data_IF_024500679751
#
_entry.id   IF_024500679751
#
_cell.length_a   1.000
_cell.length_b   1.000
_cell.length_c   1.000
_cell.angle_alpha   90.00
_cell.angle_beta   90.00
_cell.angle_gamma   90.00
#
_symmetry.space_group_name_H-M   'P 1'
#
loop_
_entity.id
_entity.type
_entity.pdbx_description
1 polymer ?
#
# COMPACT_ATOMS: atom_id res chain seq x y z
N UNK A 1 -24.21 -7.43 -5.20
CA UNK A 1 -23.68 -6.38 -6.17
C UNK A 1 -24.08 -5.00 -5.66
N UNK A 2 -25.40 -5.00 -5.26
CA UNK A 2 -26.02 -4.34 -4.90
C UNK A 2 -25.79 -3.79 -3.17
N UNK A 3 -25.28 -4.73 -2.22
CA UNK A 3 -24.71 -4.36 -0.56
C UNK A 3 -23.75 -4.04 -0.65
N UNK A 4 -22.58 -4.58 -1.57
CA UNK A 4 -21.63 -4.26 -1.81
C UNK A 4 -21.20 -2.75 -2.18
N UNK A 5 -22.02 -2.32 -3.16
CA UNK A 5 -21.95 -0.90 -3.44
C UNK A 5 -22.88 0.26 -2.28
N UNK A 6 -23.68 0.27 -1.46
CA UNK A 6 -24.24 0.54 -0.73
C UNK A 6 -23.11 0.83 0.77
N UNK A 7 -22.43 -0.03 0.83
CA UNK A 7 -21.54 -0.14 2.18
C UNK A 7 -20.32 0.45 1.71
N UNK A 8 -19.82 1.18 0.48
CA UNK A 8 -19.12 1.74 -0.22
C UNK A 8 -17.59 0.92 -0.11
N UNK A 9 -17.74 -0.79 -0.40
CA UNK A 9 -16.69 -1.91 0.00
C UNK A 9 -16.44 -2.19 -1.66
N UNK A 10 -15.61 -0.96 -2.00
CA UNK A 10 -14.82 -1.53 -3.34
C UNK A 10 -14.36 -2.34 -3.46
N UNK A 11 -13.17 -2.92 -2.84
CA UNK A 11 -13.24 -4.35 -2.60
C UNK A 11 -13.55 -5.67 -3.20
N UNK A 12 -14.97 -5.15 -2.48
CA UNK A 12 -16.09 -6.42 -2.78
C UNK A 12 -16.21 -6.31 -4.17
N UNK A 13 -16.42 -4.87 -5.05
CA UNK A 13 -17.19 -4.23 -5.80
C UNK A 13 -16.48 -4.97 -6.83
N UNK A 14 -15.04 -4.68 -7.12
CA UNK A 14 -14.44 -5.38 -7.25
C UNK A 14 -13.80 -6.57 -7.79
N UNK A 15 -14.07 -7.27 -6.79
CA UNK A 15 -13.85 -8.79 -6.91
C UNK A 15 -15.42 -9.71 -7.43
N UNK A 16 -16.71 -8.68 -7.23
CA UNK A 16 -18.17 -9.63 -7.64
C UNK A 16 -17.70 -9.19 -9.24
N UNK A 17 -17.59 -8.29 -9.91
CA UNK A 17 -16.79 -7.25 -11.60
C UNK A 17 -16.15 -8.69 -11.99
N UNK A 18 -14.90 -8.75 -10.78
CA UNK A 18 -14.08 -9.75 -11.39
C UNK A 18 -14.46 -11.12 -12.03
N UNK A 19 -15.66 -12.05 -11.01
CA UNK A 19 -16.62 -13.09 -11.62
C UNK A 19 -17.67 -12.52 -12.34
N UNK A 20 -17.90 -11.32 -13.01
CA UNK A 20 -18.91 -11.05 -13.81
C UNK A 20 -20.31 -10.52 -13.37
N UNK A 21 -20.07 -10.49 -12.41
CA UNK A 21 -21.36 -9.09 -11.46
C UNK A 21 -21.56 -7.66 -12.45
N UNK A 22 -22.60 -7.80 -12.94
CA UNK A 22 -23.15 -6.94 -13.64
C UNK A 22 -23.54 -5.33 -12.97
N UNK A 23 -22.86 -4.11 -12.94
CA UNK A 23 -23.10 -3.02 -12.38
C UNK A 23 -24.64 -2.22 -12.55
N UNK A 24 -25.09 -2.97 -13.41
CA UNK A 24 -26.22 -2.37 -13.97
C UNK A 24 -27.77 -3.13 -13.65
N UNK A 25 -27.74 -4.55 -13.00
CA UNK A 25 -28.48 -5.33 -12.99
C UNK A 25 -29.41 -4.78 -11.72
N UNK A 26 -31.08 -4.08 -12.26
CA UNK A 26 -31.66 -3.67 -11.26
C UNK A 26 -32.28 -4.95 -10.19
N UNK A 27 -32.54 -4.68 -9.20
CA UNK A 27 -33.13 -5.19 -7.75
C UNK A 27 -34.46 -5.02 -7.90
N UNK A 28 -35.21 -5.58 -6.88
CA UNK A 28 -37.07 -5.72 -6.75
C UNK A 28 -37.24 -4.43 -6.32
N UNK A 29 -36.87 -3.42 -6.61
CA UNK A 29 -36.54 -2.17 -6.73
C UNK A 29 -36.51 -1.26 -7.85
N UNK A 30 -36.58 -1.90 -8.60
CA UNK A 30 -35.65 -1.27 -10.10
C UNK A 30 -34.17 -0.21 -9.71
N UNK A 31 -33.65 -0.29 -8.35
CA UNK A 31 -32.11 0.28 -8.62
C UNK A 31 -30.99 -0.83 -8.83
N UNK A 32 -30.54 0.23 -9.02
CA UNK A 32 -29.04 -0.22 -10.03
C UNK A 32 -27.61 -0.59 -8.67
N UNK A 33 -27.00 -1.29 -8.81
CA UNK A 33 -25.93 -1.41 -7.71
C UNK A 33 -25.22 0.18 -8.09
N UNK A 34 -25.12 0.63 -9.22
CA UNK A 34 -24.34 1.92 -9.95
C UNK A 34 -25.06 2.91 -8.85
N UNK A 35 -27.00 2.94 -8.85
CA UNK A 35 -27.15 4.30 -8.10
C UNK A 35 -26.95 4.29 -6.62
N UNK A 36 -26.80 2.53 -6.19
CA UNK A 36 -26.64 3.03 -4.92
C UNK A 36 -25.21 2.86 -4.01
N UNK A 37 -24.26 2.96 -5.04
CA UNK A 37 -23.30 3.31 -4.72
C UNK A 37 -22.83 4.90 -4.19
N UNK A 38 -22.25 4.98 -3.21
CA UNK A 38 -21.12 6.09 -2.85
C UNK A 38 -19.65 5.86 -2.53
N UNK A 39 -19.30 6.72 -2.24
CA UNK A 39 -17.67 7.39 -1.96
C UNK A 39 -16.99 7.18 -3.40
N UNK A 40 -15.96 5.70 -2.85
CA UNK A 40 -14.53 5.24 -3.75
C UNK A 40 -15.66 4.55 -4.96
N UNK A 41 -16.20 3.29 -4.49
CA UNK A 41 -17.23 2.32 -4.75
C UNK A 41 -17.77 3.66 -6.06
N UNK A 42 -18.78 4.19 -6.09
CA UNK A 42 -19.23 5.38 -7.04
C UNK A 42 -18.44 5.65 -8.06
N UNK A 43 -17.46 6.60 -7.74
CA UNK A 43 -16.31 7.12 -8.37
C UNK A 43 -15.46 5.98 -9.37
N UNK A 44 -15.02 4.78 -8.79
CA UNK A 44 -14.99 3.75 -9.57
C UNK A 44 -15.83 3.11 -10.79
N UNK A 45 -17.22 2.36 -10.06
CA UNK A 45 -18.13 2.37 -11.03
C UNK A 45 -18.63 3.28 -11.87
N UNK A 46 -18.44 4.85 -11.80
CA UNK A 46 -18.98 5.80 -12.83
C UNK A 46 -17.14 5.58 -13.79
N UNK A 47 -16.26 5.07 -13.01
CA UNK A 47 -15.24 5.30 -14.23
C UNK A 47 -15.26 3.65 -15.18
N UNK A 48 -15.82 2.59 -14.81
CA UNK A 48 -16.06 1.73 -15.26
C UNK A 48 -16.95 1.82 -16.07
N UNK A 49 -18.28 1.97 -15.83
CA UNK A 49 -19.25 2.21 -16.81
C UNK A 49 -19.06 3.04 -18.28
N UNK A 50 -17.90 4.13 -17.59
CA UNK A 50 -17.71 5.22 -19.25
C UNK A 50 -16.61 4.37 -20.03
N UNK A 51 -16.31 3.06 -19.50
CA UNK A 51 -15.38 2.61 -20.64
C UNK A 51 -15.87 0.96 -21.05
N UNK A 52 -15.65 0.76 -22.41
CA UNK A 52 -16.15 -0.35 -23.52
C UNK A 52 -16.01 -1.68 -22.30
N UNK A 53 -16.74 -2.68 -22.26
CA UNK A 53 -17.10 -4.16 -22.02
C UNK A 53 -15.14 -4.69 -22.26
N UNK A 54 -14.55 -4.07 -22.75
CA UNK A 54 -13.25 -5.37 -23.21
C UNK A 54 -12.08 -4.46 -22.20
N UNK A 55 -12.35 -2.95 -22.12
CA UNK A 55 -11.81 -2.25 -20.99
C UNK A 55 -11.76 -2.87 -20.11
N UNK A 56 -12.76 -3.27 -19.50
CA UNK A 56 -13.43 -3.05 -18.29
C UNK A 56 -13.04 -4.37 -17.70
N UNK A 57 -13.04 -5.26 -18.39
CA UNK A 57 -12.68 -6.47 -18.67
C UNK A 57 -10.97 -6.66 -18.26
N UNK A 58 -10.73 -5.67 -19.08
CA UNK A 58 -9.02 -5.79 -19.13
C UNK A 58 -8.15 -4.87 -17.63
N UNK A 59 -8.49 -4.19 -17.26
CA UNK A 59 -8.77 -3.50 -15.98
C UNK A 59 -9.21 -3.81 -14.41
N UNK A 60 -9.98 -4.66 -14.51
CA UNK A 60 -10.30 -5.96 -13.84
C UNK A 60 -9.70 -6.95 -13.40
N UNK A 61 -9.23 -7.54 -14.89
CA UNK A 61 -8.21 -8.92 -15.16
C UNK A 61 -7.43 -7.67 -13.95
N UNK A 62 -6.89 -6.41 -14.66
CA UNK A 62 -5.20 -6.24 -14.08
C UNK A 62 -5.36 -5.97 -12.57
N UNK A 63 -6.35 -5.63 -12.08
CA UNK A 63 -6.22 -5.43 -10.41
C UNK A 63 -6.23 -7.20 -9.62
N UNK A 64 -6.79 -7.98 -10.12
CA UNK A 64 -6.30 -9.33 -9.71
C UNK A 64 -5.57 -10.12 -10.48
N UNK A 65 -4.75 -9.35 -11.27
CA UNK A 65 -3.66 -10.29 -12.56
C UNK A 65 -2.30 -10.22 -11.74
N UNK A 66 -2.24 -9.86 -10.38
CA UNK A 66 -1.19 -10.31 -9.75
C UNK A 66 -0.99 -12.23 -9.85
N UNK A 67 -2.29 -12.86 -10.00
CA UNK A 67 -2.42 -14.37 -10.41
C UNK A 67 -2.24 -14.76 -12.07
N UNK A 68 -2.41 -14.19 -13.08
CA UNK A 68 -2.44 -14.61 -14.58
C UNK A 68 -2.77 -13.56 -15.62
N UNK A 69 -1.12 -13.57 -16.42
CA UNK A 69 -1.03 -13.24 -17.55
C UNK A 69 -1.06 -12.16 -18.48
N UNK A 70 -0.56 -11.02 -19.49
CA UNK A 70 0.79 -11.63 -20.52
C UNK A 70 0.52 -10.33 -21.43
N UNK A 71 1.77 -9.35 -21.81
CA UNK A 71 2.12 -9.11 -22.89
C UNK A 71 1.38 -7.31 -23.31
N UNK A 72 2.35 -6.90 -24.14
CA UNK A 72 1.95 -5.31 -24.71
C UNK A 72 1.87 -3.98 -24.12
N UNK A 73 2.50 -3.25 -24.47
CA UNK A 73 3.07 -2.21 -25.64
C UNK A 73 4.23 -1.45 -25.03
N UNK A 74 4.88 -1.25 -25.81
CA UNK A 74 6.31 0.12 -26.12
C UNK A 74 5.83 1.37 -25.19
N UNK A 75 6.81 2.25 -25.02
CA UNK A 75 7.49 4.02 -24.71
C UNK A 75 8.76 3.78 -24.79
N UNK A 76 9.81 3.63 -25.43
CA UNK A 76 11.07 3.82 -26.13
C UNK A 76 11.53 4.94 -26.32
N UNK A 77 10.72 5.88 -26.23
CA UNK A 77 11.40 7.61 -27.15
C UNK A 77 11.80 8.15 -25.88
N UNK A 78 11.04 8.06 -24.29
CA UNK A 78 11.82 8.54 -23.56
C UNK A 78 13.40 8.59 -22.65
N UNK A 79 13.94 7.59 -22.68
CA UNK A 79 14.81 6.92 -22.35
C UNK A 79 16.50 7.42 -23.31
N UNK A 80 15.57 8.04 -25.07
CA UNK A 80 16.79 8.09 -25.66
C UNK A 80 17.51 9.17 -25.45
N UNK A 81 16.81 9.93 -24.58
CA UNK A 81 17.34 11.71 -24.43
C UNK A 81 17.92 11.67 -23.52
N UNK A 82 17.87 11.08 -22.37
CA UNK A 82 18.20 11.12 -20.85
C UNK A 82 19.54 9.98 -21.13
N UNK A 83 19.23 8.77 -22.13
CA UNK A 83 21.07 8.24 -22.36
C UNK A 83 22.23 9.49 -22.70
N UNK A 84 21.96 10.84 -23.59
CA UNK A 84 23.22 11.28 -24.31
C UNK A 84 23.79 12.61 -23.20
N UNK A 85 22.96 12.61 -21.98
CA UNK A 85 23.04 13.74 -20.99
C UNK A 85 23.96 13.42 -19.96
N UNK A 86 24.45 11.84 -19.68
CA UNK A 86 25.19 11.41 -18.90
C UNK A 86 26.28 10.48 -19.72
N UNK A 87 27.29 10.86 -19.86
CA UNK A 87 28.69 10.58 -20.31
C UNK A 87 29.63 10.08 -19.10
N UNK A 88 29.63 8.94 -19.68
CA UNK A 88 30.72 7.73 -18.45
C UNK A 88 30.17 6.38 -17.99
N UNK A 89 31.04 5.85 -19.07
CA UNK A 89 31.32 4.10 -19.17
C UNK A 89 31.41 3.66 -17.46
N UNK A 90 29.92 3.16 -16.87
CA UNK A 90 29.99 1.63 -16.47
C UNK A 90 28.88 0.83 -16.62
N UNK A 91 29.69 -0.28 -16.82
CA UNK A 91 28.66 -1.82 -16.75
C UNK A 91 27.43 -1.75 -16.11
N UNK A 92 26.25 -1.06 -16.80
CA UNK A 92 25.01 -1.49 -16.36
C UNK A 92 24.44 -3.19 -16.16
N UNK A 93 23.74 -3.34 -14.66
CA UNK A 93 23.06 -4.17 -14.34
C UNK A 93 21.46 -4.12 -14.14
N UNK A 94 21.41 -3.70 -15.66
CA UNK A 94 19.78 -3.34 -15.69
C UNK A 94 19.05 -4.98 -16.20
N UNK A 95 17.95 -5.58 -15.34
CA UNK A 95 17.24 -5.98 -15.93
C UNK A 95 16.28 -5.76 -16.56
N UNK A 96 16.08 -6.38 -17.87
CA UNK A 96 15.35 -5.91 -18.85
C UNK A 96 13.61 -5.60 -17.95
N UNK A 97 12.88 -5.28 -19.33
CA UNK A 97 11.53 -5.39 -18.75
C UNK A 97 10.87 -6.77 -19.37
N UNK A 98 11.34 -7.12 -20.17
CA UNK A 98 10.97 -8.70 -20.94
C UNK A 98 11.49 -9.90 -19.79
N UNK A 99 12.53 -9.69 -18.91
CA UNK A 99 12.66 -10.35 -17.38
C UNK A 99 11.56 -10.14 -16.35
N UNK A 100 11.21 -8.68 -16.09
CA UNK A 100 10.53 -8.37 -15.13
C UNK A 100 8.82 -8.68 -15.54
N UNK A 101 8.64 -8.83 -17.04
CA UNK A 101 7.48 -9.49 -17.59
C UNK A 101 7.34 -11.14 -17.22
N UNK A 102 8.82 -11.83 -17.12
CA UNK A 102 8.44 -13.02 -16.81
C UNK A 102 8.51 -13.39 -15.53
N UNK A 103 9.14 -12.83 -14.18
CA UNK A 103 8.75 -12.82 -13.06
C UNK A 103 7.47 -12.61 -12.38
N UNK A 104 6.40 -11.97 -13.60
CA UNK A 104 4.93 -10.97 -13.12
C UNK A 104 4.20 -12.48 -13.23
N UNK A 105 4.78 -13.66 -13.63
CA UNK A 105 3.99 -15.09 -14.19
C UNK A 105 4.76 -15.99 -13.09
N UNK A 106 5.46 -16.12 -11.94
CA UNK A 106 6.29 -16.88 -12.06
C UNK A 106 5.82 -17.97 -10.28
N UNK A 107 5.77 -18.69 -10.02
CA UNK A 107 5.25 -19.53 -8.66
C UNK A 107 6.65 -18.93 -7.99
N UNK A 108 6.21 -19.21 -6.40
CA UNK A 108 7.58 -18.75 -5.88
C UNK A 108 9.00 -19.47 -6.41
N UNK A 109 8.69 -20.42 -6.81
CA UNK A 109 9.80 -21.69 -7.24
C UNK A 109 10.29 -20.98 -8.23
N UNK A 110 9.44 -20.27 -9.17
CA UNK A 110 10.32 -20.31 -10.44
C UNK A 110 10.74 -19.02 -10.45
N UNK A 111 9.97 -17.99 -9.71
CA UNK A 111 10.98 -16.55 -9.18
C UNK A 111 12.56 -16.59 -8.41
N UNK A 112 12.38 -17.37 -7.61
CA UNK A 112 13.86 -17.90 -6.95
C UNK A 112 14.77 -18.16 -8.28
N UNK A 113 14.20 -19.05 -9.41
CA UNK A 113 15.08 -19.71 -10.48
C UNK A 113 15.54 -18.86 -11.55
N UNK A 114 14.45 -17.58 -11.72
CA UNK A 114 14.96 -16.32 -12.30
C UNK A 114 16.05 -15.51 -11.77
N UNK A 115 15.59 -14.91 -10.34
CA UNK A 115 16.27 -14.28 -9.66
C UNK A 115 17.79 -15.05 -10.03
N UNK A 116 17.88 -16.33 -9.65
CA UNK A 116 19.14 -16.88 -9.10
C UNK A 116 20.40 -16.65 -10.87
N UNK A 117 19.31 -16.52 -11.98
CA UNK A 117 20.08 -16.55 -13.13
C UNK A 117 20.72 -14.80 -13.58
N UNK A 118 20.25 -14.25 -12.70
CA UNK A 118 20.57 -12.66 -12.52
C UNK A 118 21.91 -12.13 -11.64
N UNK A 119 22.45 -13.61 -11.11
CA UNK A 119 23.29 -13.29 -9.81
C UNK A 119 22.38 -13.31 -8.48
N UNK A 120 20.89 -13.12 -8.79
CA UNK A 120 20.63 -12.54 -7.05
C UNK A 120 20.09 -14.01 -6.35
N UNK A 121 20.54 -14.43 -5.49
CA UNK A 121 20.30 -15.43 -4.49
C UNK A 121 18.96 -14.92 -3.59
N UNK A 122 18.06 -15.04 -4.19
CA UNK A 122 16.59 -14.14 -3.46
C UNK A 122 16.74 -15.76 -2.07
N UNK A 123 16.81 -15.36 -1.00
CA UNK A 123 16.38 -15.92 0.17
C UNK A 123 15.21 -16.09 0.14
N UNK A 124 14.85 -17.36 1.53
CA UNK A 124 13.88 -18.39 1.17
C UNK A 124 12.38 -17.22 0.98
N UNK A 125 12.14 -16.89 0.40
CA UNK A 125 10.61 -15.99 0.32
C UNK A 125 9.48 -16.36 0.97
N UNK A 126 9.36 -17.87 1.46
CA UNK A 126 9.09 -18.25 3.08
C UNK A 126 9.00 -17.94 4.33
N UNK A 127 9.10 -16.56 4.57
CA UNK A 127 9.24 -15.67 5.61
C UNK A 127 7.53 -16.17 6.65
N UNK A 128 6.76 -16.88 6.08
CA UNK A 128 5.73 -17.86 6.86
C UNK A 128 6.21 -18.90 6.94
N UNK A 129 7.04 -19.70 6.34
CA UNK A 129 7.71 -20.90 6.68
C UNK A 129 8.91 -20.93 8.28
N UNK A 130 9.39 -19.88 8.06
CA UNK A 130 10.05 -19.08 8.98
C UNK A 130 9.75 -18.85 10.40
N UNK A 131 8.20 -18.53 10.33
CA UNK A 131 7.49 -17.97 11.34
C UNK A 131 6.46 -18.71 11.92
N UNK A 132 5.95 -19.13 13.18
CA UNK A 132 5.27 -19.92 13.98
C UNK A 132 3.39 -19.27 13.43
N UNK A 133 2.72 -20.05 12.98
CA UNK A 133 1.35 -19.15 12.91
C UNK A 133 0.43 -19.08 14.22
N UNK A 134 0.91 -19.49 15.18
CA UNK A 134 0.33 -19.39 16.90
C UNK A 134 0.84 -17.70 16.82
N UNK A 135 -0.33 -16.66 17.11
CA UNK A 135 -0.58 -15.67 17.95
C UNK A 135 -0.70 -14.48 16.79
N UNK A 136 -0.62 -14.98 15.26
CA UNK A 136 -0.48 -14.25 14.06
C UNK A 136 -1.78 -12.60 13.79
N UNK A 137 -1.88 -11.84 14.99
CA UNK A 137 -2.40 -10.30 15.11
C UNK A 137 -1.91 -9.51 14.26
N UNK A 138 -0.57 -9.72 13.99
CA UNK A 138 0.10 -8.38 13.51
C UNK A 138 0.07 -8.45 12.07
N UNK A 139 0.56 -6.99 11.80
CA UNK A 139 0.30 -6.38 10.35
C UNK A 139 1.62 -4.99 10.44
N UNK A 140 1.55 -4.73 8.70
CA UNK A 140 2.56 -3.68 8.43
C UNK A 140 1.42 -2.57 7.79
N UNK A 141 2.18 -1.64 8.30
CA UNK A 141 1.18 -0.42 7.53
C UNK A 141 1.99 1.24 7.17
N UNK A 142 1.07 1.64 6.26
CA UNK A 142 1.81 2.93 5.87
C UNK A 142 1.15 3.97 5.91
N UNK A 143 1.24 4.95 5.94
CA UNK A 143 0.97 6.57 6.07
C UNK A 143 1.56 7.34 4.88
N UNK A 144 0.49 7.85 4.11
CA UNK A 144 0.25 8.54 3.05
C UNK A 144 0.53 9.49 2.65
N UNK A 145 0.83 10.51 1.95
CA UNK A 145 0.49 12.13 2.25
C UNK A 145 -0.14 12.00 0.47
N UNK A 146 -1.52 12.07 0.17
CA UNK A 146 -2.58 12.11 -0.49
C UNK A 146 -2.21 13.23 -1.35
N UNK A 147 -1.35 14.48 -1.04
CA UNK A 147 -1.08 15.52 -2.16
C UNK A 147 -0.17 14.49 -3.16
N UNK A 148 0.56 13.81 -2.77
CA UNK A 148 1.74 13.47 -3.73
C UNK A 148 1.21 11.93 -4.77
N UNK A 149 -0.39 11.68 -4.41
CA UNK A 149 -1.12 10.86 -4.85
C UNK A 149 -2.17 11.25 -6.65
N UNK A 150 -1.98 10.72 -7.83
CA UNK A 150 -2.74 11.13 -8.29
C UNK A 150 -4.00 10.54 -8.11
N UNK A 151 -5.15 11.39 -8.52
CA UNK A 151 -6.78 11.25 -8.12
C UNK A 151 -7.01 9.67 -8.89
N UNK A 152 -6.28 9.33 -10.11
CA UNK A 152 -6.39 8.26 -10.79
C UNK A 152 -5.63 7.04 -10.30
N UNK A 153 -6.32 6.59 -9.21
CA UNK A 153 -5.82 5.26 -8.55
C UNK A 153 -5.22 4.35 -9.36
N UNK A 154 -5.92 4.13 -10.47
CA UNK A 154 -5.44 3.05 -11.68
C UNK A 154 -4.24 3.41 -12.07
N UNK A 155 -4.04 4.74 -13.01
CA UNK A 155 -2.68 5.07 -13.19
C UNK A 155 -1.64 5.16 -12.61
N UNK A 156 -1.78 4.79 -11.33
CA UNK A 156 -0.71 4.95 -10.11
C UNK A 156 0.69 4.36 -10.01
N UNK A 157 1.64 4.45 -9.67
CA UNK A 157 2.91 4.01 -10.39
C UNK A 157 4.00 4.51 -9.03
N UNK A 158 4.78 3.05 -9.22
CA UNK A 158 5.94 3.26 -7.89
C UNK A 158 6.35 5.07 -7.96
N UNK A 159 6.48 5.31 -8.78
CA UNK A 159 7.28 6.53 -8.73
C UNK A 159 6.64 8.04 -8.29
N UNK A 160 4.62 8.00 -8.00
CA UNK A 160 3.97 8.74 -6.96
C UNK A 160 3.51 8.11 -5.82
N UNK A 161 3.87 6.76 -5.76
CA UNK A 161 3.30 6.14 -4.71
C UNK A 161 4.56 6.61 -3.82
N UNK A 162 5.56 5.66 -3.79
CA UNK A 162 6.54 6.06 -2.66
C UNK A 162 6.83 6.88 -2.15
N UNK A 163 7.27 8.64 -2.87
CA UNK A 163 7.27 9.27 -2.21
C UNK A 163 5.89 9.57 -1.56
N UNK A 164 5.03 9.26 -1.93
CA UNK A 164 3.85 9.60 -1.10
C UNK A 164 3.90 9.12 0.47
N UNK A 165 4.42 7.72 1.00
CA UNK A 165 4.97 7.02 2.03
C UNK A 165 5.84 8.14 2.77
N UNK A 166 5.27 8.66 3.78
CA UNK A 166 6.33 9.50 4.83
C UNK A 166 6.07 8.64 6.09
N UNK A 167 5.49 7.19 6.37
CA UNK A 167 5.86 6.61 7.54
C UNK A 167 5.36 4.81 7.12
N UNK A 168 6.38 4.29 7.33
CA UNK A 168 6.34 3.12 7.64
C UNK A 168 6.32 2.38 9.44
N UNK A 169 5.31 1.98 9.79
CA UNK A 169 4.78 1.01 10.76
C UNK A 169 4.78 -0.70 10.79
N UNK A 170 4.63 -1.19 12.19
CA UNK A 170 4.09 -2.46 12.03
C UNK A 170 3.07 -2.09 13.68
N UNK A 171 2.16 -3.15 13.32
CA UNK A 171 1.03 -2.83 14.19
C UNK A 171 0.20 -4.04 14.84
N UNK A 172 -0.84 -4.33 15.81
CA UNK A 172 -1.96 -4.91 15.85
C UNK A 172 -2.97 -4.33 16.10
N UNK A 173 -4.13 -5.04 15.72
CA UNK A 173 -5.69 -3.65 16.29
C UNK A 173 -5.62 -2.20 15.22
N UNK A 174 -6.47 -1.38 16.78
CA UNK A 174 -6.42 0.00 16.02
C UNK A 174 -5.00 0.41 16.67
N UNK A 175 -3.90 0.23 15.95
CA UNK A 175 -2.33 0.55 16.10
C UNK A 175 -2.04 1.85 15.25
N UNK A 176 -2.60 1.95 13.79
CA UNK A 176 -2.30 2.93 13.23
C UNK A 176 -3.11 4.25 13.25
N UNK A 177 -4.44 3.88 13.64
CA UNK A 177 -5.80 4.97 14.15
C UNK A 177 -4.76 6.21 15.30
N UNK A 178 -3.85 5.30 15.77
CA UNK A 178 -3.59 5.86 16.87
C UNK A 178 -2.54 6.87 16.79
N UNK A 179 -1.56 7.16 15.95
CA UNK A 179 -1.09 8.06 15.43
C UNK A 179 -1.76 9.31 14.83
N UNK A 180 -2.62 9.43 14.33
CA UNK A 180 -3.58 9.94 14.17
C UNK A 180 -4.49 10.63 15.60
N UNK A 181 -5.07 9.87 15.92
CA UNK A 181 -5.77 10.54 17.41
C UNK A 181 -4.63 11.10 18.24
N UNK A 182 -3.06 10.36 18.09
CA UNK A 182 -2.48 11.62 19.12
C UNK A 182 -2.22 12.68 18.27
N UNK A 183 -1.76 13.17 16.72
CA UNK A 183 -1.75 14.34 16.06
C UNK A 183 -3.03 15.13 16.34
N UNK A 184 -4.31 14.67 16.52
CA UNK A 184 -5.38 15.39 16.38
C UNK A 184 -5.37 16.18 18.08
N UNK A 185 -5.09 15.07 19.09
CA UNK A 185 -5.03 15.39 20.61
C UNK A 185 -3.94 16.42 20.25
N UNK A 186 -2.42 16.24 20.07
CA UNK A 186 -1.58 17.66 20.25
C UNK A 186 -2.06 18.72 19.53
N UNK A 187 -2.60 18.46 18.67
CA UNK A 187 -2.97 19.77 17.58
C UNK A 187 -3.75 20.88 18.75
N UNK A 188 -4.83 19.79 19.39
CA UNK A 188 -5.75 20.58 20.11
C UNK A 188 -5.21 21.40 21.42
N UNK A 189 -4.34 21.20 22.03
CA UNK A 189 -3.67 21.20 23.37
C UNK A 189 -2.54 22.44 22.61
N UNK A 190 -2.43 22.77 21.02
CA UNK A 190 -1.27 23.27 20.66
C UNK A 190 0.49 22.83 21.62
N UNK A 191 0.50 21.87 21.33
CA UNK A 191 2.10 21.17 22.08
C UNK A 191 2.79 21.58 21.11
N UNK A 192 4.11 21.62 21.63
CA UNK A 192 5.28 21.83 20.97
C UNK A 192 5.65 20.55 20.60
N UNK A 193 5.40 19.01 20.55
CA UNK A 193 5.34 17.97 19.97
C UNK A 193 4.86 18.03 17.94
N UNK A 194 4.01 18.80 18.02
CA UNK A 194 2.94 19.25 16.57
C UNK A 194 4.57 19.75 15.79
N UNK A 195 5.25 20.42 16.19
CA UNK A 195 6.78 21.52 15.61
C UNK A 195 7.69 20.62 15.93
N UNK A 196 7.97 19.85 16.86
CA UNK A 196 9.35 19.31 16.72
C UNK A 196 9.16 17.80 16.43
N UNK A 197 7.96 17.12 16.29
CA UNK A 197 8.22 15.64 15.37
C UNK A 197 7.50 15.61 14.35
N UNK A 198 8.51 15.32 13.25
CA UNK A 198 8.23 15.13 11.82
C UNK A 198 7.21 14.35 11.85
N UNK A 199 6.89 13.36 12.02
CA UNK A 199 5.39 12.73 12.18
C UNK A 199 4.28 13.67 12.14
N UNK A 200 4.32 13.76 13.62
CA UNK A 200 2.83 15.11 13.77
C UNK A 200 2.99 15.84 13.20
N UNK A 201 3.86 16.63 12.69
CA UNK A 201 4.12 18.03 11.84
C UNK A 201 3.44 17.98 10.25
N UNK A 202 3.74 16.39 9.77
CA UNK A 202 3.65 16.22 8.03
C UNK A 202 1.99 15.79 8.50
N UNK A 203 1.84 15.26 9.57
CA UNK A 203 -0.01 14.98 9.67
C UNK A 203 -0.72 16.07 9.84
N UNK A 204 -0.12 17.13 10.57
CA UNK A 204 -0.73 18.56 10.96
C UNK A 204 -0.89 19.18 9.45
N UNK A 205 0.38 19.36 8.62
CA UNK A 205 0.70 19.96 7.25
C UNK A 205 -0.43 19.28 6.22
N UNK A 206 -0.97 18.00 6.18
CA UNK A 206 -1.66 17.47 5.64
C UNK A 206 -3.26 18.03 5.76
N UNK A 207 -3.71 17.96 7.22
CA UNK A 207 -4.88 18.54 7.55
C UNK A 207 -5.06 20.30 7.35
N UNK A 208 -3.94 20.64 7.46
CA UNK A 208 -4.32 22.11 6.89
C UNK A 208 -4.29 22.22 5.31
N UNK A 209 -4.16 21.58 5.02
CA UNK A 209 -4.48 21.82 3.33
C UNK A 209 -5.80 21.31 2.67
N UNK A 210 -6.70 21.06 3.65
CA UNK A 210 -7.85 20.36 4.02
C UNK A 210 -8.22 19.01 2.91
N UNK A 211 -6.73 17.97 3.20
CA UNK A 211 -6.53 16.72 2.86
C UNK A 211 -6.51 15.74 3.83
N UNK A 212 -7.38 14.25 3.63
CA UNK A 212 -7.22 13.51 5.38
C UNK A 212 -5.80 12.95 4.70
N UNK A 213 -4.89 12.01 5.85
CA UNK A 213 -3.92 10.75 6.20
C UNK A 213 -4.60 9.77 5.12
N UNK A 214 -3.65 8.99 4.44
CA UNK A 214 -4.25 7.88 3.81
C UNK A 214 -3.38 7.10 5.01
N UNK A 215 -3.98 5.36 5.16
CA UNK A 215 -3.86 4.72 5.82
C UNK A 215 -3.72 3.64 5.13
N UNK A 216 -2.69 2.78 4.39
CA UNK A 216 -2.90 1.32 3.98
C UNK A 216 -2.39 0.11 5.18
N UNK A 217 -2.73 -0.75 5.16
CA UNK A 217 -2.92 -1.92 5.64
C UNK A 217 -2.78 -2.81 5.12
N UNK A 218 -1.02 -3.60 5.11
CA UNK A 218 -0.43 -4.45 4.43
C UNK A 218 -0.04 -5.48 5.43
N UNK A 219 0.23 -7.23 4.76
CA UNK A 219 0.47 -8.06 5.32
C UNK A 219 0.00 -8.29 6.42
N UNK A 220 -1.32 -8.59 6.39
CA UNK A 220 -2.18 -8.95 7.80
C UNK A 220 -1.69 -10.84 8.03
N UNK A 221 -1.95 -10.87 9.10
CA UNK A 221 -1.99 -12.24 10.08
C UNK A 221 -1.15 -12.84 9.45
N UNK A 222 0.01 -11.78 10.33
CA UNK A 222 1.55 -12.24 10.26
C UNK A 222 2.17 -12.70 12.21
N UNK A 223 3.37 -12.89 12.39
CA UNK A 223 3.33 -12.94 13.65
C UNK A 223 4.34 -11.40 13.67
N UNK A 224 4.55 -11.33 15.22
CA UNK A 224 5.17 -10.25 15.16
C UNK A 224 6.67 -10.13 15.25
N UNK A 225 7.59 -10.90 15.04
CA UNK A 225 8.96 -11.03 14.45
C UNK A 225 8.77 -11.02 12.73
N UNK A 226 7.89 -11.61 12.04
CA UNK A 226 7.72 -11.21 10.79
C UNK A 226 7.30 -9.83 10.44
N UNK A 227 6.29 -9.44 11.29
CA UNK A 227 6.04 -8.11 11.16
C UNK A 227 7.85 -6.76 11.64
N UNK A 228 8.05 -7.39 12.15
CA UNK A 228 9.40 -6.80 12.24
C UNK A 228 10.44 -6.47 11.47
N UNK A 229 10.40 -8.06 10.68
CA UNK A 229 11.98 -8.13 9.51
C UNK A 229 10.87 -7.26 8.09
N UNK A 230 9.17 -7.29 8.29
CA UNK A 230 8.84 -6.89 6.91
C UNK A 230 8.82 -4.91 7.16
N UNK A 231 8.29 -4.70 8.06
CA UNK A 231 8.49 -3.43 8.68
C UNK A 231 10.46 -2.79 8.47
N UNK A 232 11.13 -3.69 8.47
CA UNK A 232 12.62 -3.31 8.53
C UNK A 232 12.99 -3.27 6.88
N UNK A 233 12.49 -4.20 6.06
CA UNK A 233 12.44 -3.49 4.68
C UNK A 233 12.34 -3.20 3.68
N UNK A 234 10.38 -2.40 4.38
CA UNK A 234 9.87 -1.27 3.75
C UNK A 234 10.98 -0.24 4.21
N UNK A 235 11.54 0.25 5.25
CA UNK A 235 12.07 1.04 5.74
C UNK A 235 13.38 0.99 4.52
N UNK A 236 14.20 -0.30 4.44
CA UNK A 236 15.28 -0.20 3.81
C UNK A 236 15.00 0.13 2.44
N UNK A 237 14.37 0.13 1.58
CA UNK A 237 13.73 0.22 0.26
C UNK A 237 13.75 1.79 0.51
N UNK A 238 12.78 2.19 0.93
CA UNK A 238 12.17 3.73 1.09
C UNK A 238 13.47 4.28 1.73
N UNK A 239 14.25 4.10 2.35
CA UNK A 239 15.44 4.78 3.08
C UNK A 239 14.55 5.63 4.23
N UNK A 240 15.67 5.43 5.35
CA UNK A 240 14.93 6.46 6.71
C UNK A 240 15.08 7.70 6.45
N UNK A 241 15.87 8.45 5.79
CA UNK A 241 16.49 10.10 5.74
C UNK A 241 14.32 9.98 4.18
N UNK A 242 13.65 9.25 3.62
CA UNK A 242 12.31 9.97 3.11
C UNK A 242 11.62 9.69 3.94
N UNK A 243 11.72 9.08 5.26
CA UNK A 243 10.62 8.76 6.06
C UNK A 243 10.09 10.22 7.27
N UNK A 244 9.52 9.70 7.82
CA UNK A 244 9.04 10.81 9.08
C UNK A 244 9.29 9.74 10.16
N UNK A 245 10.11 8.02 10.47
CA UNK A 245 10.33 7.67 11.56
C UNK A 245 11.89 8.08 12.06
N UNK A 246 11.81 7.92 13.42
CA UNK A 246 13.05 8.01 13.75
C UNK A 246 14.04 7.18 13.80
N UNK A 247 13.81 5.83 13.50
CA UNK A 247 14.39 4.71 13.24
C UNK A 247 14.30 3.59 12.14
N UNK A 248 15.51 2.94 11.91
CA UNK A 248 15.45 1.57 10.88
C UNK A 248 14.42 0.84 11.83
N UNK A 249 13.88 -0.04 10.62
CA UNK A 249 13.40 -1.80 11.34
C UNK A 249 14.53 -2.54 12.07
N UNK A 250 13.88 -3.37 12.63
CA UNK A 250 14.80 -4.80 13.39
C UNK A 250 14.85 -5.58 13.17
N UNK A 251 15.77 -6.37 12.55
CA UNK A 251 15.72 -7.90 11.78
C UNK A 251 15.78 -8.60 12.37
N UNK A 252 14.95 -9.83 12.08
CA UNK A 252 14.78 -10.88 13.07
C UNK A 252 15.27 -12.47 12.28
N UNK A 253 15.47 -13.82 13.08
CA UNK A 253 15.65 -14.89 12.30
C UNK A 253 17.02 -14.40 11.71
N UNK A 254 16.98 -15.41 10.26
CA UNK A 254 17.67 -15.62 8.80
C UNK A 254 18.07 -14.16 8.92
N UNK A 255 16.69 -13.48 8.99
CA UNK A 255 17.17 -11.78 7.97
C UNK A 255 17.93 -10.78 8.50
N UNK A 256 18.71 -11.12 9.73
CA UNK A 256 19.73 -10.54 9.95
C UNK A 256 20.72 -11.04 8.92
N UNK A 257 21.45 -11.92 8.73
CA UNK A 257 22.55 -12.43 7.39
C UNK A 257 22.23 -12.15 6.34
N UNK A 258 20.61 -11.59 6.00
CA UNK A 258 20.48 -10.86 4.50
C UNK A 258 21.49 -9.72 4.57
N UNK A 259 21.87 -9.40 3.00
CA UNK A 259 22.91 -8.70 2.55
C UNK A 259 21.64 -7.62 2.28
N UNK A 260 22.52 -6.16 2.67
CA UNK A 260 21.94 -4.80 2.15
C UNK A 260 20.62 -5.04 0.88
N UNK A 261 21.11 -5.51 -0.42
CA UNK A 261 20.67 -5.42 -1.52
C UNK A 261 19.31 -6.53 -1.53
N UNK A 262 19.61 -7.77 -0.50
CA UNK A 262 18.21 -8.46 -0.55
C UNK A 262 16.99 -7.98 0.27
N UNK A 263 18.14 -7.12 1.47
CA UNK A 263 16.96 -6.15 2.10
C UNK A 263 15.82 -4.90 1.44
N UNK A 264 16.46 -4.81 0.56
CA UNK A 264 15.96 -3.63 -0.14
C UNK A 264 15.20 -4.15 -1.42
N UNK A 265 15.78 -5.38 -1.88
CA UNK A 265 14.55 -6.14 -2.71
C UNK A 265 13.12 -6.51 -2.18
N UNK A 266 13.79 -7.01 -1.06
CA UNK A 266 12.33 -7.72 -0.14
C UNK A 266 11.88 -6.75 0.09
N UNK A 267 11.95 -5.32 0.41
CA UNK A 267 11.16 -3.92 0.78
C UNK A 267 10.35 -3.61 -0.40
N UNK A 268 11.37 -3.31 -1.74
CA UNK A 268 10.62 -3.17 -2.69
C UNK A 268 9.33 -3.97 -3.52
N UNK A 269 9.62 -5.28 -2.99
CA UNK A 269 8.57 -6.49 -3.65
C UNK A 269 7.22 -6.05 -2.53
N UNK A 270 7.59 -5.55 -1.60
CA UNK A 270 6.20 -5.15 -0.74
C UNK A 270 5.87 -3.81 -0.79
N UNK A 271 6.33 -2.54 -1.41
CA UNK A 271 5.99 -1.34 -2.10
C UNK A 271 4.89 -1.79 -3.25
N UNK A 272 5.77 -2.55 -3.99
CA UNK A 272 4.91 -3.00 -5.54
C UNK A 272 3.11 -3.96 -5.06
N UNK A 273 3.55 -4.73 -3.66
CA UNK A 273 2.03 -5.48 -3.64
C UNK A 273 1.37 -4.33 -2.77
N UNK A 274 1.57 -2.94 -2.31
CA UNK A 274 1.37 -2.13 -1.07
C UNK A 274 0.81 -1.74 -2.40
N UNK A 275 1.51 -0.75 -3.09
CA UNK A 275 0.80 -0.42 -4.24
C UNK A 275 -0.29 -1.16 -4.96
N UNK A 276 -0.50 -2.16 -5.14
CA UNK A 276 -1.53 -3.05 -5.87
C UNK A 276 -2.27 -3.08 -4.72
N UNK A 277 -2.38 -3.20 -3.14
CA UNK A 277 -3.70 -2.74 -2.23
C UNK A 277 -4.38 -1.60 -2.19
N UNK A 278 -3.33 -0.49 -2.34
CA UNK A 278 -4.03 1.03 -2.57
C UNK A 278 -5.09 0.96 -3.95
N UNK A 279 -4.71 0.46 -4.85
CA UNK A 279 -5.59 0.13 -6.25
C UNK A 279 -6.68 -0.43 -5.77
N UNK A 280 -6.22 -1.24 -4.86
CA UNK A 280 -8.03 -2.35 -4.63
C UNK A 280 -8.67 -1.38 -3.69
N UNK A 281 -8.45 -1.30 -2.82
CA UNK A 281 -9.21 -0.51 -1.72
C UNK A 281 -9.40 0.80 -2.07
N UNK A 282 -8.66 1.38 -3.08
CA UNK A 282 -8.93 3.08 -3.64
C UNK A 282 -8.46 3.72 -2.03
N UNK A 283 -8.50 5.36 -2.72
CA UNK A 283 -8.01 6.63 -1.93
C UNK A 283 -9.04 7.19 -0.68
N UNK A 284 -8.39 6.32 0.66
CA UNK A 284 -9.78 6.55 1.84
C UNK A 284 -9.13 7.76 3.00
N UNK A 285 -9.18 8.95 2.52
CA UNK A 285 -8.03 9.83 3.72
C UNK A 285 -9.08 9.91 4.60
N UNK A 286 -8.34 9.89 5.83
CA UNK A 286 -9.15 10.08 7.28
C UNK A 286 -9.08 11.34 7.72
N UNK A 287 -9.66 11.82 7.75
CA UNK A 287 -9.87 13.51 8.42
C UNK A 287 -10.13 13.24 9.68
N UNK A 288 -9.34 14.48 10.57
CA UNK A 288 -9.67 14.75 12.07
C UNK A 288 -10.91 14.94 12.51
N UNK A 289 -11.84 15.18 11.93
CA UNK A 289 -13.53 14.69 12.03
C UNK A 289 -14.25 13.57 12.38
N UNK A 290 -13.46 12.52 10.82
CA UNK A 290 -13.75 11.22 11.45
C UNK A 290 -13.09 10.28 12.59
N UNK A 291 -11.71 10.85 13.51
CA UNK A 291 -11.23 10.41 14.44
C UNK A 291 -11.87 9.71 15.59
N UNK A 292 -12.15 9.17 16.29
CA UNK A 292 -12.35 9.39 17.67
C UNK A 292 -11.62 10.11 19.03
N UNK A 293 -11.95 10.85 19.85
CA UNK A 293 -11.04 11.50 21.10
C UNK A 293 -10.06 10.47 21.29
N UNK A 294 -10.58 9.50 21.85
CA UNK A 294 -9.59 8.31 22.25
C UNK A 294 -10.11 6.60 21.32
N UNK A 295 -8.87 6.19 21.53
CA UNK A 295 -8.92 4.62 20.80
C UNK A 295 -9.70 3.53 22.07
N UNK A 296 -9.96 3.78 22.83
CA UNK A 296 -10.96 3.07 23.92
C UNK A 296 -11.86 4.25 24.41
N UNK A 297 -12.77 4.32 24.09
CA UNK A 297 -14.26 5.34 25.17
C UNK A 297 -14.31 4.64 26.31
N UNK A 298 -14.36 3.77 26.78
CA UNK A 298 -14.05 3.21 28.21
C UNK A 298 -12.95 2.79 28.99
N UNK A 299 -11.72 3.78 28.62
CA UNK A 299 -10.89 3.95 29.40
C UNK A 299 -11.30 4.38 31.17
N UNK A 300 -11.76 4.11 32.02
CA UNK A 300 -12.31 4.52 33.02
C UNK A 300 -11.09 5.44 33.75
N UNK A 301 -10.96 6.40 34.16
CA UNK A 301 -9.84 7.60 34.91
C UNK A 301 -9.89 6.32 36.19
N UNK A 302 -9.27 5.57 36.49
CA UNK A 302 -8.32 4.99 37.68
C UNK A 302 -8.49 6.40 38.44
N UNK A 303 -9.41 6.84 39.28
CA UNK A 303 -9.08 8.26 40.27
C UNK A 303 -7.83 8.15 40.81
N UNK A 304 -7.12 8.69 40.72
CA UNK A 304 -5.88 9.22 41.76
C UNK A 304 -6.66 9.17 43.13
N UNK A 305 -6.34 8.13 44.08
CA UNK A 305 -6.75 8.38 45.48
C UNK A 305 -5.43 9.46 46.15
N UNK A 306 -6.05 10.17 46.54
CA UNK A 306 -5.34 10.90 47.43
C UNK A 306 -4.69 10.43 48.72
#
# INVERSE_FOLDING_TARGET
MHVACAYDCLAMVQLLMHYGADPLAEDNHGRTPQSMATGNTQRFLQRMLAKSTKEQRGIIRRLFSCHTAAASTNNSSLMHTIRKKIGGNILSPHVDDGQMRKIRRLTDTQLKAELRKVGIVAGPMCVREEFKLDGVSAFCYLLLDPRRICDDVESLDLKSFVPAIFYVGKGTKARPLAHLIEAKREKAIKSPKTVSNRKLQRIDSIWEHGRGVLCLQINHNVSDDEAFVREAALIEAIKLENLTNVKGGKWRGKSKAWTLPMKAEFGTYQLLRAMGVLKIEGIRPIFPQALPDSLYPFAQKKNAKT
#
